data_IF_971894100184
#
_entry.id   IF_971894100184
#
_cell.length_a   1.000
_cell.length_b   1.000
_cell.length_c   1.000
_cell.angle_alpha   90.00
_cell.angle_beta   90.00
_cell.angle_gamma   90.00
#
_symmetry.space_group_name_H-M   'P 1'
#
loop_
_entity.id
_entity.type
_entity.pdbx_description
1 polymer ?
#
# COMPACT_ATOMS: atom_id res chain seq x y z
N UNK A 1 6.38 -32.88 -22.28
CA UNK A 1 4.85 -32.60 -21.32
C UNK A 1 4.32 -33.92 -22.17
N UNK A 2 4.72 -35.32 -20.80
CA UNK A 2 4.21 -36.56 -21.47
C UNK A 2 3.04 -36.91 -20.55
N UNK A 3 1.35 -37.16 -21.57
CA UNK A 3 0.86 -37.80 -19.93
C UNK A 3 1.56 -39.23 -19.62
N UNK A 4 0.93 -40.04 -18.32
CA UNK A 4 1.03 -40.94 -17.92
C UNK A 4 -0.55 -41.69 -17.72
N UNK A 5 -0.54 -42.32 -18.44
CA UNK A 5 -1.31 -43.29 -17.89
C UNK A 5 -1.67 -44.20 -17.30
N UNK A 6 -2.68 -43.85 -16.30
CA UNK A 6 -2.77 -44.70 -15.02
C UNK A 6 -3.90 -45.35 -15.11
N UNK A 7 -4.13 -46.62 -15.04
CA UNK A 7 -5.51 -48.11 -15.36
C UNK A 7 -5.74 -48.26 -13.84
N UNK A 8 -6.81 -48.28 -13.12
CA UNK A 8 -6.95 -48.87 -12.30
C UNK A 8 -8.66 -50.03 -12.66
N UNK A 9 -8.17 -51.01 -12.02
CA UNK A 9 -9.43 -51.93 -12.15
C UNK A 9 -10.87 -52.29 -11.35
N UNK A 10 -11.69 -51.93 -11.19
CA UNK A 10 -12.61 -52.16 -10.45
C UNK A 10 -13.53 -52.71 -11.11
N UNK A 11 -14.41 -53.81 -10.26
CA UNK A 11 -15.00 -55.14 -11.02
C UNK A 11 -15.24 -55.08 -12.46
N UNK A 12 -13.87 -55.72 -13.07
CA UNK A 12 -13.45 -56.06 -14.34
C UNK A 12 -13.58 -54.70 -15.44
N UNK A 13 -14.24 -53.84 -15.40
CA UNK A 13 -14.23 -52.44 -16.05
C UNK A 13 -12.78 -51.64 -15.50
N UNK A 14 -12.12 -51.92 -16.92
CA UNK A 14 -11.27 -50.49 -17.05
C UNK A 14 -11.37 -49.43 -17.25
N UNK A 15 -11.17 -48.26 -16.37
CA UNK A 15 -11.38 -46.92 -16.13
C UNK A 15 -9.92 -46.08 -16.70
N UNK A 16 -10.18 -45.79 -17.96
CA UNK A 16 -8.71 -45.12 -17.97
C UNK A 16 -8.72 -43.64 -17.45
N UNK A 17 -8.31 -43.11 -16.91
CA UNK A 17 -8.28 -41.47 -16.04
C UNK A 17 -7.00 -41.30 -16.18
N UNK A 18 -7.13 -39.89 -17.71
CA UNK A 18 -6.04 -38.71 -17.81
C UNK A 18 -6.03 -38.16 -16.59
N UNK A 19 -5.03 -38.51 -15.40
CA UNK A 19 -4.49 -37.43 -14.35
C UNK A 19 -3.59 -36.13 -14.86
N UNK A 20 -4.00 -35.31 -15.21
CA UNK A 20 -2.97 -34.21 -15.52
C UNK A 20 -2.44 -34.43 -14.09
N UNK A 21 -1.26 -34.99 -13.90
CA UNK A 21 -0.30 -34.78 -12.90
C UNK A 21 0.55 -33.08 -13.30
N UNK A 22 -0.68 -32.31 -13.47
CA UNK A 22 0.20 -31.12 -13.09
C UNK A 22 -0.36 -30.78 -11.51
N UNK A 23 0.37 -30.40 -10.72
CA UNK A 23 0.47 -30.62 -9.29
C UNK A 23 0.81 -28.95 -9.16
N UNK A 24 -0.06 -28.07 -9.22
CA UNK A 24 -0.21 -26.94 -9.22
C UNK A 24 0.81 -26.23 -8.79
N UNK A 25 1.65 -25.98 -10.00
CA UNK A 25 2.23 -24.86 -10.03
C UNK A 25 1.19 -23.50 -9.63
N UNK A 26 0.75 -23.41 -8.76
CA UNK A 26 0.28 -21.99 -8.41
C UNK A 26 1.02 -20.61 -8.86
N UNK A 27 0.27 -20.15 -10.01
CA UNK A 27 1.05 -18.99 -10.78
C UNK A 27 1.83 -18.12 -9.05
N UNK A 28 2.54 -18.00 -8.94
CA UNK A 28 3.81 -17.40 -8.08
C UNK A 28 3.48 -15.91 -8.54
N UNK A 29 1.59 -15.39 -8.94
CA UNK A 29 1.73 -13.99 -8.19
C UNK A 29 2.58 -13.56 -7.22
N UNK A 30 3.90 -12.91 -7.20
CA UNK A 30 4.77 -12.65 -6.34
C UNK A 30 3.49 -12.59 -4.62
N UNK A 31 4.71 -12.91 -3.47
CA UNK A 31 3.33 -12.26 -2.54
C UNK A 31 3.25 -11.16 -2.26
N UNK A 32 1.74 -10.77 -2.32
CA UNK A 32 1.39 -9.26 -2.47
C UNK A 32 1.99 -8.58 -1.89
N UNK A 33 2.27 -7.51 -2.51
CA UNK A 33 3.24 -5.97 -1.83
C UNK A 33 2.07 -5.48 -0.92
N UNK A 34 2.38 -4.88 0.06
CA UNK A 34 1.63 -4.00 1.16
C UNK A 34 2.50 -3.25 1.15
N UNK A 35 2.06 -2.19 2.11
CA UNK A 35 2.44 -0.77 2.54
C UNK A 35 1.53 0.01 2.98
N UNK A 36 2.22 0.88 4.37
CA UNK A 36 1.28 1.48 5.12
C UNK A 36 0.25 0.78 6.12
N UNK A 37 -0.22 1.44 6.46
CA UNK A 37 -1.66 0.71 7.95
C UNK A 37 -3.21 1.11 7.55
N UNK A 38 -3.13 0.03 8.16
CA UNK A 38 -4.91 -0.27 7.70
C UNK A 38 -5.94 1.23 7.95
N UNK A 39 -6.45 1.56 6.68
CA UNK A 39 -7.67 2.56 6.62
C UNK A 39 -8.71 2.34 6.82
N UNK A 40 -9.00 3.15 8.26
CA UNK A 40 -9.91 2.56 9.28
C UNK A 40 -10.61 4.39 9.45
N UNK A 41 -11.46 3.87 10.03
CA UNK A 41 -12.17 5.23 11.11
C UNK A 41 -11.52 4.91 12.03
N UNK A 42 -10.65 6.28 12.46
CA UNK A 42 -9.96 6.27 13.91
C UNK A 42 -10.59 7.65 15.14
N UNK A 43 -9.55 7.79 15.73
CA UNK A 43 -10.18 8.56 16.91
C UNK A 43 -10.04 9.64 16.98
N UNK A 44 -9.13 10.17 15.68
CA UNK A 44 -8.49 11.78 15.88
C UNK A 44 -8.37 12.27 13.69
N UNK A 45 -7.89 13.57 13.93
CA UNK A 45 -8.46 13.73 12.46
C UNK A 45 -7.26 14.82 12.35
N UNK A 46 -6.88 14.63 11.04
CA UNK A 46 -5.57 15.60 11.10
C UNK A 46 -5.87 16.36 9.22
N UNK A 47 -5.64 17.49 9.76
CA UNK A 47 -5.87 18.58 8.40
C UNK A 47 -5.16 18.56 7.68
N UNK A 48 -5.23 19.06 5.91
CA UNK A 48 -4.64 19.22 4.98
C UNK A 48 -3.76 20.16 4.96
N UNK A 49 -2.86 20.40 3.97
CA UNK A 49 -1.94 21.35 3.62
C UNK A 49 -0.50 20.68 3.81
N UNK A 50 0.17 19.61 4.18
CA UNK A 50 0.66 18.91 4.89
C UNK A 50 0.70 17.55 4.00
N UNK A 51 2.38 17.02 3.50
CA UNK A 51 2.81 15.62 3.28
C UNK A 51 3.00 14.67 4.72
N UNK A 52 2.02 13.60 4.77
CA UNK A 52 2.36 12.61 5.65
C UNK A 52 2.71 11.72 5.69
N UNK A 53 3.90 10.93 5.97
CA UNK A 53 4.86 9.86 5.45
C UNK A 53 4.82 9.29 6.74
N UNK A 54 3.67 7.71 6.25
CA UNK A 54 3.49 6.52 7.42
C UNK A 54 4.84 5.65 7.34
N UNK A 55 5.28 5.64 9.03
CA UNK A 55 6.31 4.84 9.42
C UNK A 55 5.53 3.50 9.29
N UNK A 56 4.45 3.12 9.77
CA UNK A 56 3.90 1.62 9.73
C UNK A 56 4.14 0.60 8.65
N UNK A 57 4.50 -0.38 9.22
CA UNK A 57 4.61 -1.17 7.06
C UNK A 57 5.19 -0.85 6.66
N UNK A 58 6.20 -0.61 6.37
CA UNK A 58 7.18 -0.24 5.59
C UNK A 58 7.08 -1.22 4.43
N UNK A 59 7.00 -1.15 2.92
CA UNK A 59 6.83 -1.66 1.63
C UNK A 59 7.46 -3.25 2.07
N UNK A 60 6.70 -4.53 1.96
CA UNK A 60 7.70 -5.81 2.36
C UNK A 60 8.19 -6.50 1.27
N UNK A 61 8.12 -5.77 -0.27
CA UNK A 61 8.52 -6.63 -1.53
C UNK A 61 8.51 -5.46 -2.49
N UNK A 62 9.68 -5.50 -3.52
CA UNK A 62 9.59 -4.60 -4.51
C UNK A 62 8.75 -5.35 -5.89
N UNK A 63 8.12 -3.83 -6.45
CA UNK A 63 7.20 -4.13 -7.74
C UNK A 63 6.51 -2.72 -8.28
N UNK A 64 4.85 -2.94 -8.32
CA UNK A 64 4.16 -2.40 -8.69
C UNK A 64 2.76 -1.73 -7.98
N UNK A 65 2.51 -0.77 -6.74
CA UNK A 65 1.45 -0.32 -6.27
C UNK A 65 0.31 -0.11 -7.13
N UNK A 66 -0.66 -1.04 -7.29
CA UNK A 66 -1.83 -0.72 -8.55
C UNK A 66 -3.27 -0.41 -7.47
N UNK A 67 -3.26 -0.81 -6.52
CA UNK A 67 -4.00 -0.23 -5.20
C UNK A 67 -4.34 0.44 -4.10
N UNK A 68 -4.62 1.26 -3.76
CA UNK A 68 -4.73 1.92 -2.29
C UNK A 68 -6.20 2.34 -1.67
N UNK A 69 -5.95 2.20 -0.34
CA UNK A 69 -7.73 2.55 0.54
C UNK A 69 -7.05 3.63 1.22
N UNK A 70 -7.60 4.76 1.19
CA UNK A 70 -7.56 5.99 2.07
C UNK A 70 -9.15 5.92 3.19
N UNK A 71 -8.86 6.32 4.39
CA UNK A 71 -9.76 6.66 5.16
C UNK A 71 -9.77 7.94 5.41
N UNK A 72 -10.95 8.93 5.48
CA UNK A 72 -11.26 10.01 5.72
C UNK A 72 -12.34 10.76 6.73
N UNK A 73 -12.16 11.51 7.80
CA UNK A 73 -13.59 12.24 8.22
C UNK A 73 -14.18 12.96 7.34
N UNK A 74 -13.52 13.89 6.22
CA UNK A 74 -14.67 14.47 6.07
C UNK A 74 -13.90 14.53 4.10
N UNK A 75 -14.64 14.65 3.14
CA UNK A 75 -13.82 14.67 1.94
C UNK A 75 -12.67 15.15 2.05
N UNK A 76 -11.16 15.02 0.90
CA UNK A 76 -9.66 15.21 0.81
C UNK A 76 -10.43 15.57 -0.30
N UNK A 77 -9.56 16.73 -0.69
CA UNK A 77 -9.41 17.34 -2.11
C UNK A 77 -7.28 17.50 -2.25
N UNK A 78 -7.41 17.58 -3.43
CA UNK A 78 -6.07 17.97 -3.78
C UNK A 78 -5.02 16.30 -3.47
N UNK A 79 -5.99 15.39 -3.54
CA UNK A 79 -5.25 14.45 -2.83
C UNK A 79 -3.78 13.74 -3.33
N UNK A 80 -3.21 13.42 -3.06
CA UNK A 80 -1.60 12.86 -3.66
C UNK A 80 -0.94 11.62 -2.95
N UNK A 81 -1.24 10.45 -3.66
CA UNK A 81 -0.22 9.03 -2.59
C UNK A 81 1.14 8.95 -3.09
N UNK A 82 1.97 9.08 -2.47
CA UNK A 82 3.18 9.23 -2.72
C UNK A 82 4.12 7.89 -2.00
N UNK A 83 4.61 7.15 -2.77
CA UNK A 83 5.84 6.37 -1.99
C UNK A 83 7.33 6.79 -1.98
N UNK A 84 8.00 6.75 -0.68
CA UNK A 84 8.88 7.17 -0.48
C UNK A 84 9.79 6.29 -0.24
N UNK A 85 11.23 6.56 -0.46
CA UNK A 85 12.35 5.98 -0.33
C UNK A 85 13.17 6.63 1.09
N UNK A 86 13.62 6.42 2.06
CA UNK A 86 13.77 6.69 3.22
C UNK A 86 15.67 6.86 3.15
N UNK A 87 16.12 8.17 2.93
CA UNK A 87 17.79 8.02 3.05
C UNK A 87 18.39 8.11 3.68
N UNK A 88 18.08 8.60 5.31
CA UNK A 88 18.33 8.59 6.63
C UNK A 88 17.51 8.79 7.39
N UNK A 89 17.74 8.80 8.87
CA UNK A 89 16.76 8.90 9.92
C UNK A 89 15.01 9.64 9.91
N UNK A 90 15.92 11.27 9.12
CA UNK A 90 14.52 11.79 8.85
C UNK A 90 14.51 12.28 7.28
N UNK A 91 14.87 12.03 6.24
CA UNK A 91 15.25 12.42 5.23
C UNK A 91 15.08 11.34 4.21
N UNK A 92 13.58 11.77 3.28
CA UNK A 92 13.24 10.91 2.73
C UNK A 92 13.19 11.55 0.81
N UNK A 93 12.95 10.73 0.33
CA UNK A 93 13.04 11.30 -1.62
C UNK A 93 11.45 10.35 -2.24
N UNK A 94 10.91 11.05 -2.82
CA UNK A 94 9.75 10.61 -3.75
C UNK A 94 10.03 9.79 -4.33
N UNK A 95 9.81 8.27 -4.62
CA UNK A 95 9.95 7.55 -5.59
C UNK A 95 8.84 7.31 -6.61
N UNK A 96 7.67 7.43 -6.45
CA UNK A 96 6.32 7.31 -7.36
C UNK A 96 5.65 8.22 -6.47
N UNK A 97 3.80 8.46 -7.79
CA UNK A 97 3.23 8.84 -6.87
C UNK A 97 1.94 8.99 -7.58
N UNK A 98 0.39 9.26 -7.02
CA UNK A 98 0.11 9.48 -7.85
C UNK A 98 -1.11 10.53 -7.43
N UNK A 99 -1.77 11.52 -8.63
CA UNK A 99 -2.60 11.97 -8.63
C UNK A 99 -4.24 12.07 -7.88
N UNK A 100 -4.54 11.50 -6.83
CA UNK A 100 -6.20 11.03 -7.00
C UNK A 100 -7.17 11.98 -6.85
N UNK A 101 -6.58 13.48 -6.56
CA UNK A 101 -7.76 14.65 -6.49
C UNK A 101 -8.71 14.60 -5.29
N UNK A 102 -9.83 14.02 -5.71
CA UNK A 102 -10.71 13.72 -4.46
C UNK A 102 -10.71 12.47 -3.93
N UNK A 103 -10.85 12.67 -2.41
CA UNK A 103 -11.45 11.26 -1.91
C UNK A 103 -12.63 11.73 -1.01
N UNK A 104 -13.29 10.31 -1.02
CA UNK A 104 -14.57 10.19 -0.47
C UNK A 104 -14.46 10.27 0.63
N UNK A 105 -14.99 11.15 1.96
CA UNK A 105 -14.85 10.70 3.23
C UNK A 105 -15.71 9.45 3.26
N UNK A 106 -14.65 8.82 4.43
CA UNK A 106 -15.18 7.06 4.86
C UNK A 106 -14.04 6.53 3.77
N UNK A 107 -13.99 5.27 3.84
CA UNK A 107 -13.07 4.70 3.17
C UNK A 107 -13.45 4.66 1.31
N UNK A 108 -12.26 5.01 0.89
CA UNK A 108 -12.58 5.13 -0.68
C UNK A 108 -11.04 4.14 -1.21
N UNK A 109 -11.26 3.41 -2.15
CA UNK A 109 -10.58 2.67 -3.07
C UNK A 109 -10.51 2.98 -4.78
N UNK A 110 -8.93 3.15 -4.67
CA UNK A 110 -8.40 3.79 -5.91
C UNK A 110 -7.91 2.42 -6.72
N UNK A 111 -8.55 2.15 -7.50
CA UNK A 111 -7.74 0.74 -8.37
C UNK A 111 -6.86 1.28 -9.93
N UNK A 112 -6.13 0.56 -10.87
CA UNK A 112 -5.42 0.78 -11.71
C UNK A 112 -4.07 1.91 -11.54
N UNK A 113 -3.68 1.88 -10.45
CA UNK A 113 -2.50 2.83 -10.09
C UNK A 113 -1.70 1.86 -10.86
N UNK A 114 -0.27 2.65 -10.77
CA UNK A 114 1.43 2.30 -11.36
C UNK A 114 2.62 2.93 -10.20
N UNK A 115 2.25 2.45 -9.58
CA UNK A 115 3.44 3.48 -8.67
C UNK A 115 4.79 2.42 -8.06
N UNK A 116 5.92 3.03 -8.64
CA UNK A 116 6.74 2.08 -8.59
C UNK A 116 7.07 2.02 -6.83
N UNK A 117 7.47 0.58 -6.50
CA UNK A 117 7.59 0.66 -4.81
C UNK A 117 8.99 -0.35 -4.71
N UNK A 118 10.05 0.01 -4.03
CA UNK A 118 10.76 -1.29 -3.60
C UNK A 118 10.72 -1.49 -2.20
N UNK A 119 11.16 -2.64 -1.93
CA UNK A 119 11.19 -3.74 -0.42
C UNK A 119 11.70 -1.94 0.44
N UNK A 120 10.93 -1.82 1.87
CA UNK A 120 11.00 -0.91 2.72
C UNK A 120 10.80 0.76 2.36
N UNK A 121 10.71 0.82 1.23
CA UNK A 121 9.30 1.94 0.85
C UNK A 121 8.64 2.43 1.91
N UNK A 122 8.09 3.58 2.38
CA UNK A 122 7.38 4.45 3.15
C UNK A 122 5.92 5.04 2.12
N UNK A 123 4.88 4.88 2.44
CA UNK A 123 3.52 5.42 1.76
C UNK A 123 3.45 6.51 2.58
N UNK A 124 3.11 7.61 1.49
CA UNK A 124 2.78 9.04 2.76
C UNK A 124 1.47 9.58 1.54
N UNK A 125 0.53 10.76 2.20
CA UNK A 125 -0.56 11.15 1.95
C UNK A 125 -0.36 12.99 1.91
N UNK A 126 -0.56 13.46 0.68
CA UNK A 126 -0.58 14.97 0.72
C UNK A 126 -1.74 14.94 0.90
N UNK A 127 -2.69 15.85 0.97
CA UNK A 127 -4.15 16.69 0.56
C UNK A 127 -3.96 18.47 0.84
N UNK A 128 -4.89 19.37 -0.18
CA UNK A 128 -5.16 20.28 0.62
C UNK A 128 -6.00 20.93 1.27
N UNK A 129 -7.43 20.24 1.78
CA UNK A 129 -8.02 20.33 2.35
C UNK A 129 -8.86 19.11 2.96
N UNK A 130 -9.64 19.04 3.61
CA UNK A 130 -9.88 18.21 4.82
C UNK A 130 -9.19 17.54 5.71
N UNK A 131 -9.54 16.21 6.42
CA UNK A 131 -9.61 16.14 7.45
C UNK A 131 -9.65 14.49 6.85
N UNK A 132 -8.08 13.65 7.25
CA UNK A 132 -7.80 12.66 7.49
C UNK A 132 -8.33 12.07 8.23
N UNK A 133 -8.79 10.80 8.75
CA UNK A 133 -8.23 9.84 9.55
C UNK A 133 -6.89 9.36 10.20
N UNK A 134 -6.84 9.74 11.68
CA UNK A 134 -5.19 9.54 12.01
C UNK A 134 -5.45 8.70 13.80
N UNK A 135 -4.52 8.47 13.99
CA UNK A 135 -4.42 7.66 15.30
C UNK A 135 -3.12 8.49 16.11
N UNK A 136 -3.30 9.12 17.68
CA UNK A 136 -2.08 9.74 18.15
C UNK A 136 -1.19 9.11 19.21
N UNK A 137 -1.83 7.75 19.11
CA UNK A 137 -1.03 6.37 19.68
C UNK A 137 -1.18 4.96 19.54
N UNK A 138 -0.71 3.82 19.29
CA UNK A 138 -0.17 2.86 18.64
C UNK A 138 -0.13 2.30 17.74
N UNK A 139 0.90 3.57 17.10
CA UNK A 139 1.21 3.22 15.59
C UNK A 139 2.86 3.17 16.09
N UNK A 140 3.64 3.46 14.89
CA UNK A 140 5.31 3.54 14.52
C UNK A 140 5.70 4.74 14.31
N UNK A 141 4.84 6.09 14.51
CA UNK A 141 4.65 7.41 14.12
C UNK A 141 4.88 8.03 13.05
N UNK A 142 5.17 9.04 12.45
CA UNK A 142 5.26 9.82 11.18
C UNK A 142 5.60 10.57 10.95
N UNK A 143 6.64 10.99 9.75
CA UNK A 143 6.85 12.27 9.54
C UNK A 143 6.53 13.06 8.63
N UNK A 144 6.42 14.49 8.93
CA UNK A 144 5.76 15.12 7.95
C UNK A 144 6.38 16.50 7.61
N UNK A 145 5.46 17.55 6.49
CA UNK A 145 6.05 18.27 6.24
C UNK A 145 5.62 19.36 4.98
N UNK A 146 5.22 20.53 5.27
CA UNK A 146 4.46 21.51 4.97
C UNK A 146 4.32 21.61 2.88
N UNK A 147 3.20 21.03 2.65
CA UNK A 147 2.93 21.34 1.60
C UNK A 147 2.94 20.02 0.44
N UNK A 148 2.56 19.99 -1.12
CA UNK A 148 3.09 18.71 -1.81
C UNK A 148 4.33 18.44 -1.82
N UNK A 149 4.61 16.72 -1.58
CA UNK A 149 6.20 17.11 -1.81
C UNK A 149 6.46 15.37 -3.28
N UNK A 150 5.37 15.47 -4.00
CA UNK A 150 5.49 14.42 -4.88
C UNK A 150 6.77 14.70 -5.57
N UNK A 151 7.13 15.74 -6.36
CA UNK A 151 8.23 16.14 -6.94
C UNK A 151 9.13 16.46 -6.38
N UNK A 152 9.31 16.35 -5.16
CA UNK A 152 10.56 17.01 -4.53
C UNK A 152 12.09 16.68 -4.47
N UNK A 153 12.84 16.81 -4.34
CA UNK A 153 14.27 15.98 -4.67
C UNK A 153 14.56 15.31 -3.04
N UNK A 154 15.65 14.95 -2.77
CA UNK A 154 15.71 14.43 -0.90
C UNK A 154 15.13 15.71 -0.48
N UNK A 155 14.56 15.33 0.70
CA UNK A 155 13.88 16.27 1.65
C UNK A 155 14.07 15.78 3.38
N UNK A 156 14.53 16.92 4.17
CA UNK A 156 14.34 16.93 5.77
C UNK A 156 12.79 16.85 6.03
N UNK A 157 12.20 16.21 7.32
CA UNK A 157 11.14 16.30 7.48
C UNK A 157 11.10 16.48 8.99
N UNK A 158 9.68 16.39 9.19
CA UNK A 158 9.92 16.64 10.94
C UNK A 158 8.63 15.39 11.44
N UNK A 159 9.68 14.91 12.73
CA UNK A 159 8.58 13.87 13.44
C UNK A 159 7.62 14.73 14.17
N UNK A 160 6.59 13.88 14.08
CA UNK A 160 5.56 14.69 14.47
C UNK A 160 5.95 14.53 16.21
N UNK A 161 6.61 14.28 17.05
CA UNK A 161 6.94 14.07 18.15
C UNK A 161 6.05 13.15 18.96
N UNK A 162 4.71 12.44 18.70
CA UNK A 162 4.47 11.53 18.62
C UNK A 162 5.23 10.42 18.02
N UNK A 163 5.98 9.41 18.68
CA UNK A 163 6.49 8.01 18.17
C UNK A 163 5.49 6.75 17.77
N UNK A 164 4.05 7.31 18.24
CA UNK A 164 2.69 6.41 18.35
C UNK A 164 1.83 7.12 16.95
N UNK A 165 1.96 8.21 16.67
CA UNK A 165 0.91 8.62 15.30
C UNK A 165 1.30 7.58 13.97
N UNK A 166 0.09 7.49 13.29
CA UNK A 166 -0.33 6.22 12.31
C UNK A 166 -1.30 7.15 11.46
N UNK A 167 -1.54 7.12 10.05
CA UNK A 167 -2.29 7.59 9.21
C UNK A 167 -2.98 6.76 8.45
N UNK A 168 -4.53 7.09 8.44
CA UNK A 168 -5.45 5.94 7.56
C UNK A 168 -5.28 5.86 6.42
N UNK A 169 -3.81 4.96 5.17
CA UNK A 169 -3.43 5.11 4.68
C UNK A 169 -2.68 3.63 4.18
N UNK A 170 -3.72 2.78 3.27
CA UNK A 170 -2.98 1.17 3.10
C UNK A 170 -2.76 1.39 1.48
N UNK A 171 -1.83 0.55 0.80
CA UNK A 171 -1.74 0.03 -0.39
C UNK A 171 -0.83 -0.99 -1.16
N UNK A 172 -1.66 -1.80 -1.75
CA UNK A 172 -1.33 -3.09 -1.95
C UNK A 172 -0.69 -3.56 -3.74
N UNK A 173 0.17 -4.44 -4.07
CA UNK A 173 0.56 -4.27 -5.36
C UNK A 173 1.12 -5.44 -6.03
N UNK A 174 1.66 -6.04 -6.47
CA UNK A 174 2.35 -7.17 -7.39
C UNK A 174 4.13 -6.80 -7.59
N UNK A 175 4.22 -7.70 -7.73
CA UNK A 175 5.57 -8.07 -8.24
C UNK A 175 5.97 -8.04 -9.93
#
# INVERSE_FOLDING_TARGET
MGLKLLSEKTNGHLTNFFSTEDAGISHYEGDPIDIGSAAINRVSTQVGGYTFIALDNPANDTGTINEATIYSDTNLVGAVLIIFERNTTNTFTPRSFAVLGAVTAGGDTFSGLSLAVETGDFVALYWDTGALDVVDTGGAGCYYKSGDQSEAGIQTYVNTGTSARDISVYATGIT
#
